data_IF_675543542458
#
_entry.id   IF_675543542458
#
_cell.length_a   1.000
_cell.length_b   1.000
_cell.length_c   1.000
_cell.angle_alpha   90.00
_cell.angle_beta   90.00
_cell.angle_gamma   90.00
#
_symmetry.space_group_name_H-M   'P 1'
#
loop_
_entity.id
_entity.type
_entity.pdbx_description
1 polymer ?
#
# COMPACT_ATOMS: atom_id res chain seq x y z
N UNK A 1 48.53 34.10 -37.55
CA UNK A 1 47.90 33.24 -37.82
C UNK A 1 48.26 32.47 -35.83
N UNK A 2 46.94 32.05 -35.55
CA UNK A 2 46.83 30.83 -34.38
C UNK A 2 47.66 30.77 -33.16
N UNK A 3 47.36 31.43 -32.11
CA UNK A 3 47.44 30.77 -30.67
C UNK A 3 46.11 31.02 -29.64
N UNK A 4 45.10 30.03 -30.09
CA UNK A 4 44.14 30.38 -29.05
C UNK A 4 43.45 29.14 -28.63
N UNK A 5 44.08 28.18 -29.27
CA UNK A 5 43.83 26.73 -29.07
C UNK A 5 43.81 25.98 -27.62
N UNK A 6 44.62 26.83 -26.54
CA UNK A 6 45.39 25.73 -25.72
C UNK A 6 44.46 26.24 -24.31
N UNK A 7 43.37 27.12 -24.15
CA UNK A 7 43.18 27.37 -22.71
C UNK A 7 41.25 26.74 -22.57
N UNK A 8 40.92 26.09 -23.68
CA UNK A 8 39.64 25.95 -23.95
C UNK A 8 39.31 24.20 -23.31
N UNK A 9 40.47 23.86 -23.21
CA UNK A 9 40.43 22.24 -22.81
C UNK A 9 40.30 22.03 -21.48
N UNK A 10 40.92 22.63 -20.46
CA UNK A 10 40.72 22.46 -18.47
C UNK A 10 39.12 23.44 -18.34
N UNK A 11 38.66 23.84 -19.09
CA UNK A 11 37.77 24.53 -18.78
C UNK A 11 36.56 23.58 -18.83
N UNK A 12 36.31 22.65 -19.69
CA UNK A 12 35.70 21.95 -20.19
C UNK A 12 35.92 20.19 -19.58
N UNK A 13 37.00 20.24 -19.16
CA UNK A 13 37.58 18.98 -17.85
C UNK A 13 36.78 19.09 -16.37
N UNK A 14 36.93 20.61 -16.37
CA UNK A 14 36.16 21.04 -14.79
C UNK A 14 34.82 20.93 -14.82
N UNK A 15 34.33 21.80 -15.81
CA UNK A 15 32.57 21.53 -16.46
C UNK A 15 32.04 20.13 -16.22
N UNK A 16 32.61 19.22 -16.86
CA UNK A 16 32.47 17.94 -17.42
C UNK A 16 32.41 17.24 -15.31
N UNK A 17 33.23 17.84 -14.80
CA UNK A 17 33.90 16.58 -13.80
C UNK A 17 32.97 17.41 -12.66
N UNK A 18 32.79 18.82 -12.42
CA UNK A 18 31.04 19.31 -11.73
C UNK A 18 30.40 18.94 -12.35
N UNK A 19 29.92 18.97 -13.37
CA UNK A 19 28.54 18.43 -13.62
C UNK A 19 28.20 16.49 -13.38
N UNK A 20 29.30 15.62 -13.35
CA UNK A 20 29.64 14.21 -13.03
C UNK A 20 29.42 14.02 -11.31
N UNK A 21 30.13 15.10 -10.47
CA UNK A 21 29.79 15.09 -9.41
C UNK A 21 28.25 15.58 -9.26
N UNK A 22 27.64 16.46 -9.55
CA UNK A 22 26.17 16.93 -9.11
C UNK A 22 25.16 15.56 -9.92
N UNK A 23 25.79 14.66 -10.96
CA UNK A 23 24.91 13.56 -11.32
C UNK A 23 25.05 12.72 -9.90
N UNK A 24 25.96 11.98 -9.46
CA UNK A 24 26.49 11.14 -8.81
C UNK A 24 25.87 11.47 -7.46
N UNK A 25 25.39 12.76 -6.79
CA UNK A 25 24.65 13.59 -5.50
C UNK A 25 23.41 13.05 -6.12
N UNK A 26 22.81 13.63 -6.84
CA UNK A 26 21.43 13.39 -7.12
C UNK A 26 21.03 12.30 -7.57
N UNK A 27 22.43 11.15 -8.06
CA UNK A 27 21.19 9.47 -7.86
C UNK A 27 21.11 9.03 -6.50
N UNK A 28 22.70 9.32 -5.80
CA UNK A 28 22.48 9.16 -4.18
C UNK A 28 21.33 9.72 -3.40
N UNK A 29 20.84 10.47 -3.15
CA UNK A 29 19.80 11.34 -2.89
C UNK A 29 18.40 10.51 -3.34
N UNK A 30 18.20 10.28 -4.83
CA UNK A 30 16.91 9.61 -5.19
C UNK A 30 17.29 7.80 -4.71
N UNK A 31 18.52 7.46 -4.88
CA UNK A 31 18.38 6.09 -4.06
C UNK A 31 18.51 6.14 -1.93
N UNK A 32 18.18 7.03 -1.56
CA UNK A 32 17.99 7.62 -0.21
C UNK A 32 16.62 7.27 -0.16
N UNK A 33 16.03 8.63 -1.17
CA UNK A 33 14.30 8.63 -1.52
C UNK A 33 13.85 6.93 -1.68
N UNK A 34 14.11 6.28 -2.13
CA UNK A 34 13.76 4.55 -2.26
C UNK A 34 13.39 4.08 -1.32
N UNK A 35 14.82 4.26 -0.51
CA UNK A 35 14.83 3.21 0.57
C UNK A 35 14.14 3.90 2.25
N UNK A 36 13.83 4.88 1.87
CA UNK A 36 12.76 5.66 3.05
C UNK A 36 11.10 5.80 2.47
N UNK A 37 10.99 5.37 1.24
CA UNK A 37 9.84 5.40 0.63
C UNK A 37 8.87 3.95 0.70
N UNK A 38 10.33 3.12 0.88
CA UNK A 38 9.83 1.08 0.29
C UNK A 38 9.18 0.59 2.16
N UNK A 39 8.66 1.55 3.39
CA UNK A 39 8.26 0.90 4.51
C UNK A 39 6.73 0.72 3.98
N UNK A 40 6.27 0.16 2.99
CA UNK A 40 5.34 -0.69 2.35
C UNK A 40 5.43 -2.09 3.21
N UNK A 41 5.70 -2.14 4.61
CA UNK A 41 5.32 -3.01 5.55
C UNK A 41 4.82 -4.32 5.40
N UNK A 42 5.65 -5.76 4.71
CA UNK A 42 5.03 -6.91 4.64
C UNK A 42 4.06 -7.39 6.04
N UNK A 43 2.38 -6.71 5.79
CA UNK A 43 1.41 -6.59 6.68
C UNK A 43 1.22 -7.94 6.56
N UNK A 44 1.09 -8.91 7.97
CA UNK A 44 0.69 -9.98 8.46
C UNK A 44 -0.37 -10.67 7.42
N UNK A 45 -0.67 -11.68 6.83
CA UNK A 45 -1.81 -12.20 6.10
C UNK A 45 -2.97 -11.95 6.93
N UNK A 46 -2.78 -12.24 8.49
CA UNK A 46 -3.81 -12.49 9.52
C UNK A 46 -3.83 -10.84 9.35
N UNK A 47 -3.26 -9.58 9.44
CA UNK A 47 -3.89 -8.11 9.55
C UNK A 47 -4.82 -7.61 8.21
N UNK A 48 -4.13 -8.51 7.21
CA UNK A 48 -4.85 -8.44 6.20
C UNK A 48 -6.02 -8.77 6.27
N UNK A 49 -6.53 -9.78 6.61
CA UNK A 49 -7.53 -10.54 6.82
C UNK A 49 -8.80 -10.05 7.55
N UNK A 50 -8.06 -9.37 8.71
CA UNK A 50 -8.92 -8.44 9.85
C UNK A 50 -9.69 -7.35 8.90
N UNK A 51 -8.66 -6.59 8.42
CA UNK A 51 -8.85 -5.70 7.91
C UNK A 51 -9.75 -5.86 7.05
N UNK A 52 -9.97 -6.84 6.23
CA UNK A 52 -11.42 -7.54 5.20
C UNK A 52 -12.33 -7.85 5.90
N UNK A 53 -12.25 -8.48 7.18
CA UNK A 53 -13.43 -8.90 8.34
C UNK A 53 -13.80 -7.37 8.77
N UNK A 54 -13.46 -6.59 9.33
CA UNK A 54 -14.08 -5.33 9.47
C UNK A 54 -14.47 -4.61 8.26
N UNK A 55 -14.23 -4.72 7.20
CA UNK A 55 -14.85 -4.10 6.13
C UNK A 55 -16.55 -5.18 5.90
N UNK A 56 -16.29 -5.95 6.14
CA UNK A 56 -17.59 -6.79 5.66
C UNK A 56 -18.81 -7.06 6.97
N UNK A 57 -18.08 -6.77 8.56
CA UNK A 57 -19.31 -6.75 9.57
C UNK A 57 -20.00 -5.24 9.51
N UNK A 58 -21.16 -4.99 9.36
CA UNK A 58 -21.79 -3.76 9.90
C UNK A 58 -21.16 -3.53 11.31
N UNK A 59 -20.46 -2.10 11.49
CA UNK A 59 -20.04 -1.35 12.37
C UNK A 59 -18.47 -2.11 12.58
N UNK A 60 -18.14 -3.44 12.05
CA UNK A 60 -17.03 -3.81 12.27
C UNK A 60 -15.69 -2.62 12.05
N UNK A 61 -15.86 -1.51 11.41
CA UNK A 61 -14.77 -0.87 10.91
C UNK A 61 -13.95 -0.26 12.42
N UNK A 62 -12.77 -0.37 12.42
CA UNK A 62 -11.52 -0.14 13.52
C UNK A 62 -11.83 -0.63 14.99
N UNK A 63 -12.92 -1.59 14.83
CA UNK A 63 -12.28 -2.59 16.17
C UNK A 63 -11.48 -3.52 16.12
N UNK A 64 -11.15 -4.04 17.80
CA UNK A 64 -9.78 -5.20 17.84
C UNK A 64 -10.81 -6.46 17.48
N UNK A 65 -9.69 -7.34 17.40
CA UNK A 65 -9.98 -8.92 17.02
C UNK A 65 -10.82 -9.11 17.87
N UNK A 66 -10.14 -9.15 19.29
CA UNK A 66 -11.30 -9.77 20.13
C UNK A 66 -13.65 -9.43 20.08
N UNK A 67 -13.78 -8.04 19.71
CA UNK A 67 -14.71 -7.36 19.65
C UNK A 67 -15.21 -8.01 18.26
N UNK A 68 -14.46 -7.91 17.22
CA UNK A 68 -14.63 -7.92 15.89
C UNK A 68 -15.48 -9.29 15.91
N UNK A 69 -14.38 -10.50 15.83
CA UNK A 69 -15.17 -11.84 16.16
C UNK A 69 -16.04 -11.80 16.73
N UNK A 70 -16.77 -11.54 18.43
CA UNK A 70 -17.65 -11.37 18.68
C UNK A 70 -18.93 -10.93 17.72
N UNK A 71 -18.90 -9.74 17.33
CA UNK A 71 -19.85 -9.18 16.48
C UNK A 71 -20.07 -9.77 14.72
N UNK A 72 -19.00 -10.37 14.77
CA UNK A 72 -19.16 -11.31 13.63
C UNK A 72 -20.08 -12.78 13.91
N UNK A 73 -19.53 -13.69 14.84
CA UNK A 73 -20.21 -14.35 15.29
C UNK A 73 -21.81 -14.05 15.45
N UNK A 74 -22.41 -13.02 15.88
CA UNK A 74 -23.72 -12.26 15.95
C UNK A 74 -23.92 -11.79 14.63
N UNK A 75 -23.36 -11.36 13.87
CA UNK A 75 -23.89 -11.32 12.39
C UNK A 75 -24.40 -12.32 11.27
N UNK A 76 -23.48 -13.75 11.59
CA UNK A 76 -23.41 -14.90 10.81
C UNK A 76 -24.51 -15.33 11.65
N UNK A 77 -25.17 -15.24 13.10
CA UNK A 77 -26.07 -15.89 13.42
C UNK A 77 -27.32 -15.55 12.92
N UNK A 78 -27.61 -13.96 12.95
CA UNK A 78 -28.60 -12.98 12.28
C UNK A 78 -28.68 -13.26 10.22
N UNK A 79 -27.83 -13.94 9.98
CA UNK A 79 -27.55 -13.90 8.56
C UNK A 79 -28.07 -15.28 8.00
N UNK A 80 -28.15 -16.00 8.95
CA UNK A 80 -28.73 -17.64 9.07
C UNK A 80 -30.09 -17.80 9.14
N UNK A 81 -30.18 -16.62 10.30
CA UNK A 81 -32.06 -16.69 10.69
C UNK A 81 -32.48 -16.37 9.44
N UNK A 82 -31.82 -15.11 9.01
CA UNK A 82 -32.39 -14.65 7.65
C UNK A 82 -33.35 -15.27 6.57
N UNK A 83 -31.91 -15.88 5.89
CA UNK A 83 -32.02 -16.83 5.09
C UNK A 83 -32.93 -17.86 5.46
N UNK A 84 -32.99 -18.71 6.57
CA UNK A 84 -33.87 -19.72 7.25
C UNK A 84 -34.99 -19.00 7.15
N UNK A 85 -35.58 -18.12 7.60
CA UNK A 85 -36.85 -17.28 7.48
C UNK A 85 -36.97 -17.44 5.77
N UNK A 86 -36.02 -17.20 4.91
CA UNK A 86 -36.73 -16.40 3.63
C UNK A 86 -37.56 -17.71 3.18
N UNK A 87 -36.58 -19.48 3.15
CA UNK A 87 -36.44 -20.46 3.00
C UNK A 87 -37.77 -21.02 3.30
N UNK A 88 -38.22 -21.00 4.38
CA UNK A 88 -39.31 -21.60 4.63
C UNK A 88 -40.81 -20.72 4.53
N UNK A 89 -40.67 -19.50 4.21
CA UNK A 89 -41.40 -18.97 3.69
C UNK A 89 -41.23 -19.12 1.77
N UNK A 90 -40.23 -19.57 1.29
CA UNK A 90 -40.34 -19.65 -0.34
C UNK A 90 -40.78 -21.29 -0.30
N UNK A 91 -40.66 -22.34 0.54
CA UNK A 91 -41.25 -23.56 0.59
C UNK A 91 -43.24 -22.85 0.59
N UNK A 92 -43.14 -22.27 1.47
CA UNK A 92 -44.84 -22.16 1.71
C UNK A 92 -45.51 -21.38 0.70
N UNK A 93 -44.81 -21.03 -0.13
CA UNK A 93 -45.41 -20.27 -1.23
C UNK A 93 -44.90 -21.04 -2.74
N UNK A 94 -44.42 -21.84 -2.79
CA UNK A 94 -43.89 -22.99 -3.86
C UNK A 94 -44.88 -23.82 -3.48
N UNK A 95 -45.97 -24.29 -2.60
CA UNK A 95 -47.29 -25.14 -3.20
C UNK A 95 -48.22 -24.57 -3.53
#
# INVERSE_FOLDING_TARGET
MNNSTSNYNGLKAHSSYRMKMKMTRRRRQRQRQRQVGGRGGRRSTVQVKVKKLQMLIPGGRGLKADRLFLQTADYILQLRLQVNVLQALSKIYKL
#
